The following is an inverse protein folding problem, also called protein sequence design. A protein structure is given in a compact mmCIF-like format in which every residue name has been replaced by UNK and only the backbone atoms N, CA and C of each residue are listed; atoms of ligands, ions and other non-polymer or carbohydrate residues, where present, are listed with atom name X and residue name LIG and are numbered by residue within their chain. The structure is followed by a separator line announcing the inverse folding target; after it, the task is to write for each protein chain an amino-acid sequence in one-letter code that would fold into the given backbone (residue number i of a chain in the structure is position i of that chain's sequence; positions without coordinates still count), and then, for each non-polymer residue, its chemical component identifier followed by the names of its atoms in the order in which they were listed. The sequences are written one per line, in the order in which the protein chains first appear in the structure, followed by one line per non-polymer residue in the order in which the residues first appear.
data_IF_242855985763
#
_entry.id   IF_242855985763
#
_cell.length_a   1.000
_cell.length_b   1.000
_cell.length_c   1.000
_cell.angle_alpha   90.00
_cell.angle_beta   90.00
_cell.angle_gamma   90.00
#
_symmetry.space_group_name_H-M   'P 1'
#
loop_
_entity.id
_entity.type
_entity.pdbx_description
1 polymer ?
#
# COMPACT_ATOMS: atom_id res chain seq x y z
N UNK A 1 10.02 -12.52 -9.59
CA UNK A 1 11.39 -12.61 -8.96
C UNK A 1 11.70 -11.42 -8.30
N UNK A 2 11.11 -10.57 -8.97
CA UNK A 2 11.94 -9.16 -8.59
C UNK A 2 11.46 -8.32 -6.97
N UNK A 3 10.22 -9.22 -6.60
CA UNK A 3 9.69 -8.20 -5.49
C UNK A 3 10.67 -9.23 -4.47
N UNK A 4 10.50 -10.69 -4.55
CA UNK A 4 11.34 -11.17 -3.69
C UNK A 4 12.78 -11.12 -3.74
N UNK A 5 13.55 -10.74 -4.58
CA UNK A 5 14.74 -10.07 -4.58
C UNK A 5 15.11 -8.39 -3.90
N UNK A 6 13.11 -7.72 -3.77
CA UNK A 6 13.27 -7.10 -2.90
C UNK A 6 13.30 -7.19 -1.45
N UNK A 7 13.22 -8.10 -1.30
CA UNK A 7 12.81 -8.52 0.39
C UNK A 7 11.32 -8.39 1.09
N UNK A 8 10.48 -8.37 -0.01
CA UNK A 8 9.36 -8.56 0.04
C UNK A 8 8.52 -9.65 0.06
N UNK A 9 7.98 -10.06 1.22
CA UNK A 9 7.43 -11.69 1.41
C UNK A 9 5.63 -11.17 2.00
N UNK A 10 4.71 -11.94 1.72
CA UNK A 10 4.89 -12.85 0.04
C UNK A 10 5.40 -11.76 -0.89
N UNK A 11 5.61 -12.20 -2.15
CA UNK A 11 6.31 -11.72 -3.23
C UNK A 11 5.07 -11.05 -4.22
N UNK A 12 4.10 -10.84 -3.58
CA UNK A 12 2.74 -10.67 -4.09
C UNK A 12 2.36 -9.04 -4.77
N UNK A 13 2.06 -8.73 -6.19
CA UNK A 13 2.04 -7.58 -6.66
C UNK A 13 0.58 -7.40 -6.73
N UNK A 14 -0.13 -6.36 -5.85
CA UNK A 14 -1.69 -5.99 -5.87
C UNK A 14 -1.92 -5.40 -6.88
N UNK A 15 -1.40 -5.03 -7.64
CA UNK A 15 -1.67 -3.69 -8.60
C UNK A 15 -2.19 -5.54 -9.73
N UNK A 16 -1.41 -6.28 -10.47
CA UNK A 16 -1.20 -7.57 -11.19
C UNK A 16 -2.26 -8.66 -10.20
N UNK A 17 -2.67 -8.57 -9.38
CA UNK A 17 -3.49 -9.70 -8.49
C UNK A 17 -4.33 -9.27 -8.77
N UNK A 18 -5.42 -10.20 -9.09
CA UNK A 18 -6.91 -10.12 -9.06
C UNK A 18 -7.91 -11.54 -8.22
N UNK A 19 -8.93 -10.92 -7.67
CA UNK A 19 -9.77 -12.06 -7.28
C UNK A 19 -11.01 -12.28 -8.03
N UNK A 20 -11.46 -13.46 -8.85
CA UNK A 20 -12.83 -13.58 -9.18
C UNK A 20 -14.23 -13.41 -8.39
N UNK A 21 -13.64 -13.68 -7.28
CA UNK A 21 -14.62 -13.42 -6.19
C UNK A 21 -14.95 -12.35 -5.14
N UNK A 22 -13.28 -11.12 -5.57
CA UNK A 22 -13.62 -9.87 -5.04
C UNK A 22 -14.81 -9.33 -4.99
N UNK A 23 -15.47 -8.83 -6.01
CA UNK A 23 -16.70 -8.76 -6.02
C UNK A 23 -17.87 -8.98 -4.94
N UNK A 24 -18.18 -10.21 -4.47
CA UNK A 24 -18.91 -10.59 -3.89
C UNK A 24 -18.66 -10.53 -2.62
N UNK A 25 -16.96 -10.68 -2.23
CA UNK A 25 -16.43 -10.63 -0.77
C UNK A 25 -16.32 -9.58 -0.26
N UNK A 26 -16.12 -8.28 -0.61
CA UNK A 26 -16.56 -6.73 -0.65
C UNK A 26 -17.80 -6.47 -0.28
N UNK A 27 -17.77 -5.54 0.88
CA UNK A 27 -18.81 -4.70 1.02
C UNK A 27 -18.70 -3.11 0.01
N UNK A 28 -19.67 -2.71 -0.45
CA UNK A 28 -19.76 -1.17 -1.15
C UNK A 28 -18.29 -0.36 -1.14
N UNK A 29 -18.33 0.25 0.45
CA UNK A 29 -17.23 0.78 0.92
C UNK A 29 -15.62 -0.24 1.00
N UNK A 30 -15.63 -1.08 1.11
CA UNK A 30 -14.42 -1.34 0.85
C UNK A 30 -14.05 -1.83 -0.64
N UNK A 31 -14.92 -2.24 -1.57
CA UNK A 31 -14.54 -1.79 -2.66
C UNK A 31 -14.08 -0.37 -3.34
N UNK A 32 -14.86 0.74 -2.95
CA UNK A 32 -14.25 1.99 -3.13
C UNK A 32 -13.13 2.03 -2.75
N UNK A 33 -12.41 1.64 -1.06
CA UNK A 33 -11.19 1.69 -0.43
C UNK A 33 -10.40 1.12 -1.16
N UNK A 34 -10.59 -0.55 -1.61
CA UNK A 34 -9.44 -1.22 -2.30
C UNK A 34 -9.13 -0.48 -3.49
N UNK A 35 -10.19 -0.03 -4.35
CA UNK A 35 -9.96 0.86 -5.75
C UNK A 35 -9.14 1.85 -5.53
N UNK A 36 -9.45 2.92 -4.50
CA UNK A 36 -8.22 4.05 -4.10
C UNK A 36 -6.72 3.43 -3.73
N UNK A 37 -6.80 2.54 -2.75
CA UNK A 37 -5.72 1.96 -2.63
C UNK A 37 -4.98 1.36 -3.69
N UNK A 38 -5.36 0.80 -4.73
CA UNK A 38 -4.88 0.31 -5.83
C UNK A 38 -4.46 1.74 -6.89
N UNK A 39 -5.65 2.81 -6.84
CA UNK A 39 -5.02 3.69 -7.99
C UNK A 39 -3.87 4.40 -7.11
N UNK A 40 -3.42 4.49 -5.63
CA UNK A 40 -2.80 5.42 -5.04
C UNK A 40 -0.99 4.95 -5.23
N UNK A 41 -1.34 3.13 -4.80
CA UNK A 41 -0.32 2.21 -5.75
C UNK A 41 -0.20 2.36 -6.67
N UNK A 42 -0.47 2.63 -7.77
CA UNK A 42 -0.31 2.87 -9.41
C UNK A 42 0.42 4.11 -9.68
N UNK A 43 0.25 5.11 -8.62
CA UNK A 43 0.43 6.65 -9.24
C UNK A 43 2.07 6.54 -8.51
N UNK A 44 2.20 5.74 -7.52
CA UNK A 44 3.29 5.73 -6.92
C UNK A 44 4.63 5.01 -7.30
N UNK A 45 3.85 3.37 -8.56
CA UNK A 45 4.85 2.95 -9.22
C UNK A 45 5.27 3.63 -10.89
N UNK A 46 4.40 3.99 -10.96
CA UNK A 46 4.36 5.02 -12.51
C UNK A 46 4.93 6.19 -12.18
N UNK A 47 5.39 6.73 -11.47
CA UNK A 47 6.28 7.86 -11.01
C UNK A 47 7.77 7.48 -10.19
N UNK A 48 7.87 6.34 -9.98
CA UNK A 48 9.40 5.84 -9.52
C UNK A 48 10.26 6.25 -10.31
N UNK A 49 10.71 6.65 -11.82
CA UNK A 49 11.93 7.22 -12.62
C UNK A 49 11.91 8.73 -12.27
N UNK A 50 10.88 9.25 -12.02
CA UNK A 50 10.81 10.97 -11.55
C UNK A 50 11.39 10.94 -10.80
N UNK A 51 11.34 9.94 -9.50
CA UNK A 51 11.28 10.04 -8.27
C UNK A 51 12.85 9.40 -8.16
N UNK A 52 13.48 8.88 -8.78
CA UNK A 52 14.67 7.96 -8.61
C UNK A 52 15.77 9.27 -9.07
N UNK A 53 15.15 10.25 -10.41
CA UNK A 53 16.26 11.12 -10.68
C UNK A 53 15.94 12.51 -9.95
N UNK A 54 15.36 12.48 -8.96
CA UNK A 54 15.25 13.05 -7.90
C UNK A 54 14.58 14.82 -8.71
N UNK A 55 13.94 14.26 -9.37
CA UNK A 55 12.59 14.97 -9.94
C UNK A 55 11.35 15.60 -9.70
N UNK A 56 10.86 14.94 -8.37
CA UNK A 56 9.99 14.98 -7.56
C UNK A 56 10.06 15.87 -6.55
N UNK A 57 9.14 16.69 -7.05
CA UNK A 57 9.01 17.84 -5.34
C UNK A 57 7.77 18.20 -5.21
N UNK A 58 8.17 17.66 -3.13
CA UNK A 58 6.80 18.05 -2.53
C UNK A 58 5.65 19.54 -2.34
N UNK A 59 4.71 18.79 -2.64
CA UNK A 59 3.83 20.35 -3.38
C UNK A 59 3.10 20.30 -4.27
N UNK A 60 4.45 20.09 -5.60
CA UNK A 60 3.57 19.90 -6.95
C UNK A 60 2.61 19.32 -7.32
N UNK A 61 2.11 18.09 -6.41
CA UNK A 61 1.15 17.13 -6.95
C UNK A 61 1.01 16.37 -5.66
N UNK A 62 -0.63 16.88 -4.84
CA UNK A 62 -1.03 16.39 -3.75
C UNK A 62 -1.06 14.86 -3.90
N UNK A 63 -1.91 14.02 -4.44
CA UNK A 63 -1.99 13.09 -4.95
C UNK A 63 -0.52 12.38 -4.87
N UNK A 64 0.21 12.66 -5.54
CA UNK A 64 1.44 11.83 -5.37
C UNK A 64 2.32 12.32 -4.63
N UNK A 65 2.24 13.40 -3.65
CA UNK A 65 2.96 13.91 -2.06
C UNK A 65 1.85 12.12 -1.24
N UNK A 66 0.84 12.38 -1.19
CA UNK A 66 0.15 11.17 -0.30
C UNK A 66 0.20 9.96 -0.55
N UNK A 67 0.90 9.29 -2.19
CA UNK A 67 0.83 7.88 -2.28
C UNK A 67 2.49 7.64 -2.10
N UNK A 68 3.60 9.07 -2.34
CA UNK A 68 5.11 8.66 -1.59
C UNK A 68 4.60 7.92 -0.26
N UNK A 69 3.67 9.42 0.39
CA UNK A 69 3.95 8.93 1.93
C UNK A 69 3.13 7.55 2.18
N UNK A 70 2.19 7.14 1.77
CA UNK A 70 1.20 6.15 2.27
C UNK A 70 1.72 4.85 1.59
N UNK A 71 1.71 4.45 0.31
CA UNK A 71 1.89 3.33 -0.03
C UNK A 71 3.65 2.76 0.43
N UNK A 72 4.73 3.29 0.92
CA UNK A 72 5.45 2.32 1.67
C UNK A 72 4.63 1.83 2.79
N UNK A 73 4.06 2.53 3.64
CA UNK A 73 3.22 2.00 4.81
C UNK A 73 2.75 0.82 4.48
N UNK A 74 1.96 1.08 3.40
CA UNK A 74 0.86 0.33 2.70
C UNK A 74 1.95 -1.66 2.47
N UNK A 75 2.87 -1.34 1.78
CA UNK A 75 3.56 -2.48 1.72
C UNK A 75 3.85 -2.88 2.64
N UNK A 76 4.63 -2.40 3.67
CA UNK A 76 5.29 -2.69 5.44
C UNK A 76 3.69 -3.59 5.64
N UNK A 77 2.83 -2.94 5.51
CA UNK A 77 1.55 -4.23 6.43
C UNK A 77 1.07 -4.75 5.61
N UNK A 78 1.39 -5.35 4.18
CA UNK A 78 1.20 -6.14 3.60
C UNK A 78 2.17 -7.28 3.34
N UNK A 79 3.34 -7.12 4.12
CA UNK A 79 4.20 -7.70 4.54
C UNK A 79 3.84 -9.31 5.43
N UNK A 80 4.19 -10.45 5.43
CA UNK A 80 4.01 -11.23 6.73
C UNK A 80 4.69 -12.30 6.88
N UNK A 81 4.97 -12.65 7.97
CA UNK A 81 5.72 -13.71 8.11
C UNK A 81 5.14 -15.32 8.62
N UNK A 82 5.47 -16.31 7.83
CA UNK A 82 5.07 -18.14 8.13
C UNK A 82 3.64 -17.44 9.84
N UNK A 83 4.95 -16.89 10.67
CA UNK A 83 4.37 -17.70 11.92
C UNK A 83 3.38 -15.97 12.20
N UNK A 84 2.67 -15.23 11.26
CA UNK A 84 1.85 -14.46 11.91
C UNK A 84 0.63 -14.99 11.38
N UNK A 85 -0.78 -14.83 12.70
CA UNK A 85 -1.69 -15.04 12.05
C UNK A 85 -2.40 -14.43 11.49
N UNK A 86 -3.60 -15.59 11.16
CA UNK A 86 -4.36 -14.91 10.10
C UNK A 86 -5.52 -14.00 10.51
N UNK A 87 -5.47 -12.40 10.01
CA UNK A 87 -6.24 -11.39 9.92
C UNK A 87 -7.79 -11.62 10.38
N UNK A 88 -8.22 -10.98 11.46
CA UNK A 88 -9.52 -11.11 11.11
C UNK A 88 -10.73 -10.14 10.58
N UNK A 89 -9.87 -8.92 10.48
CA UNK A 89 -10.42 -7.99 9.99
C UNK A 89 -9.21 -7.26 9.04
N UNK A 90 -8.81 -7.57 7.86
CA UNK A 90 -8.07 -7.20 7.12
C UNK A 90 -7.98 -5.20 6.82
N UNK A 91 -8.92 -5.16 6.81
CA UNK A 91 -9.24 -3.75 6.44
C UNK A 91 -8.82 -3.10 7.80
N UNK A 92 -9.58 -3.24 8.80
CA UNK A 92 -9.40 -2.37 10.70
C UNK A 92 -7.72 -2.69 11.29
N UNK A 93 -6.85 -3.86 10.28
CA UNK A 93 -5.44 -4.06 10.71
C UNK A 93 -4.60 -3.21 9.82
N UNK A 94 -5.51 -2.90 8.57
CA UNK A 94 -4.58 -1.90 7.86
C UNK A 94 -4.58 -0.57 8.62
N UNK A 95 -6.06 -0.23 8.79
CA UNK A 95 -5.84 1.32 9.69
C UNK A 95 -5.59 1.47 10.74
N UNK A 96 -5.10 0.33 10.94
CA UNK A 96 -4.70 0.38 12.58
C UNK A 96 -3.25 0.43 12.44
N UNK A 97 -2.12 -0.15 11.39
CA UNK A 97 -0.82 -0.27 11.43
C UNK A 97 -0.91 1.44 10.41
N UNK A 98 -1.68 1.79 9.29
CA UNK A 98 -1.21 3.11 8.82
C UNK A 98 -1.58 4.32 10.25
N UNK A 99 -2.46 4.16 10.97
CA UNK A 99 -2.68 5.49 12.20
C UNK A 99 -1.54 5.28 12.78
N UNK A 100 -0.82 3.64 13.37
CA UNK A 100 0.25 3.66 14.26
C UNK A 100 1.68 4.42 14.23
N UNK A 101 2.14 4.24 12.22
CA UNK A 101 3.25 5.05 11.95
C UNK A 101 2.63 6.10 11.60
N UNK A 102 2.01 6.87 11.47
CA UNK A 102 1.19 8.27 11.16
C UNK A 102 2.02 9.38 12.53
N UNK A 103 1.21 8.35 13.74
CA UNK A 103 1.07 8.86 15.36
C UNK A 103 2.88 8.69 15.37
N UNK A 104 3.48 7.89 15.36
CA UNK A 104 5.30 7.67 15.69
C UNK A 104 5.80 8.63 14.82
N UNK A 105 5.46 8.95 13.78
CA UNK A 105 6.36 9.86 13.36
C UNK A 105 6.71 11.59 13.30
N UNK A 106 5.60 11.51 14.61
CA UNK A 106 5.75 12.92 15.34
C UNK A 106 6.37 13.16 16.57
N UNK A 107 7.14 11.87 16.76
CA UNK A 107 7.49 11.39 17.93
C UNK A 107 9.50 12.11 18.31
N UNK A 108 9.57 11.42 17.41
CA UNK A 108 10.99 12.34 17.28
C UNK A 108 11.63 13.75 16.40
#
# INVERSE_FOLDING_TARGET
RALAEQGRYPPVNPLSSISRLADKAWSPEQRVLVTRLKSMIARFEDTRDIRLLGAYQSGADAELDNAVRQVPLIYEALTQSPRDRASADPFADLARHLKGKLNGDQGD
#
